data_IF_745963218119
#
_entry.id   IF_745963218119
#
_cell.length_a   1.000
_cell.length_b   1.000
_cell.length_c   1.000
_cell.angle_alpha   90.00
_cell.angle_beta   90.00
_cell.angle_gamma   90.00
#
_symmetry.space_group_name_H-M   'P 1'
#
loop_
_entity.id
_entity.type
_entity.pdbx_description
1 polymer ?
#
# COMPACT_ATOMS: atom_id res chain seq x y z
N UNK A 1 7.38 -19.97 -7.00
CA UNK A 1 6.15 -19.39 -6.17
C UNK A 1 5.77 -18.17 -6.23
N UNK A 2 6.81 -17.05 -6.45
CA UNK A 2 6.85 -15.65 -6.21
C UNK A 2 5.84 -14.99 -7.60
N UNK A 3 5.76 -15.35 -8.74
CA UNK A 3 5.44 -15.25 -9.79
C UNK A 3 3.42 -15.64 -9.87
N UNK A 4 3.13 -16.49 -8.99
CA UNK A 4 2.34 -17.45 -8.80
C UNK A 4 1.37 -16.18 -7.85
N UNK A 5 1.98 -15.88 -6.63
CA UNK A 5 1.22 -15.21 -5.94
C UNK A 5 1.07 -13.39 -6.62
N UNK A 6 2.18 -12.99 -7.29
CA UNK A 6 1.69 -11.77 -7.76
C UNK A 6 0.77 -11.94 -9.10
N UNK A 7 0.15 -13.05 -10.09
CA UNK A 7 -0.72 -12.99 -10.83
C UNK A 7 -2.06 -12.98 -10.32
N UNK A 8 -2.11 -13.76 -8.71
CA UNK A 8 -3.35 -13.89 -8.31
C UNK A 8 -3.58 -12.88 -7.35
N UNK A 9 -2.67 -11.64 -6.72
CA UNK A 9 -2.78 -10.02 -6.49
C UNK A 9 -2.84 -9.69 -7.49
N UNK A 10 -3.02 -9.61 -8.72
CA UNK A 10 -3.78 -8.97 -9.90
C UNK A 10 -4.89 -9.30 -10.52
N UNK A 11 -5.32 -10.23 -10.54
CA UNK A 11 -6.50 -10.99 -10.76
C UNK A 11 -7.51 -10.05 -9.52
N UNK A 12 -7.22 -10.34 -8.21
CA UNK A 12 -8.31 -10.10 -7.26
C UNK A 12 -7.85 -8.43 -7.67
N UNK A 13 -7.13 -8.17 -7.47
CA UNK A 13 -7.36 -6.32 -7.67
C UNK A 13 -7.73 -5.37 -8.82
N UNK A 14 -8.11 -6.55 -10.40
CA UNK A 14 -8.52 -6.39 -11.24
C UNK A 14 -7.89 -5.07 -12.33
N UNK A 15 -6.55 -5.44 -11.63
CA UNK A 15 -5.46 -4.27 -12.40
C UNK A 15 -4.74 -4.59 -13.96
N UNK A 16 -5.69 -3.69 -14.16
CA UNK A 16 -4.93 -4.11 -16.23
C UNK A 16 -4.80 -2.95 -16.93
N UNK A 17 -3.85 -2.96 -17.68
CA UNK A 17 -3.26 -2.00 -18.64
C UNK A 17 -4.55 -1.13 -19.47
N UNK A 18 -4.99 -0.03 -19.99
CA UNK A 18 -5.57 0.71 -20.65
C UNK A 18 -5.32 -0.04 -21.90
N UNK A 19 -4.18 -0.24 -22.40
CA UNK A 19 -3.95 -0.30 -23.79
C UNK A 19 -3.65 -2.13 -24.44
N UNK A 20 -4.49 -2.68 -24.76
CA UNK A 20 -4.51 -4.37 -24.89
C UNK A 20 -4.93 -5.23 -23.43
N UNK A 21 -5.17 -4.55 -22.45
CA UNK A 21 -5.68 -5.14 -21.16
C UNK A 21 -4.71 -6.15 -20.19
N UNK A 22 -3.32 -6.04 -20.38
CA UNK A 22 -2.27 -6.80 -19.91
C UNK A 22 -2.50 -6.42 -18.64
N UNK A 23 -2.15 -7.92 -17.52
CA UNK A 23 -2.23 -7.75 -16.06
C UNK A 23 -1.15 -6.88 -15.61
N UNK A 24 -1.16 -6.07 -14.78
CA UNK A 24 -0.44 -5.17 -14.28
C UNK A 24 0.13 -5.77 -13.06
N UNK A 25 1.75 -5.75 -13.15
CA UNK A 25 2.22 -6.31 -12.15
C UNK A 25 1.88 -5.28 -10.58
N UNK A 26 1.29 -6.43 -9.70
CA UNK A 26 0.65 -5.82 -8.40
C UNK A 26 1.64 -6.38 -7.23
N UNK A 27 2.49 -5.14 -6.21
CA UNK A 27 2.79 -5.93 -5.09
C UNK A 27 2.64 -5.57 -3.58
N UNK A 28 3.05 -5.24 -2.60
CA UNK A 28 2.42 -5.31 -1.51
C UNK A 28 3.10 -3.77 -0.78
N UNK A 29 2.81 -3.14 -0.20
CA UNK A 29 2.95 -1.68 0.00
C UNK A 29 4.21 -1.81 0.34
N UNK A 30 5.14 -0.68 -0.18
CA UNK A 30 6.48 -0.53 -0.02
C UNK A 30 6.71 0.75 0.84
N UNK A 31 6.76 0.71 2.16
CA UNK A 31 6.91 1.90 3.17
C UNK A 31 8.63 2.61 2.55
N UNK A 32 9.45 1.56 2.89
CA UNK A 32 10.79 2.26 2.60
C UNK A 32 10.89 3.25 1.17
N UNK A 33 10.30 2.83 0.00
CA UNK A 33 10.02 3.53 -1.07
C UNK A 33 9.42 4.95 -0.84
N UNK A 34 8.09 4.68 0.24
CA UNK A 34 7.18 5.94 -0.44
C UNK A 34 8.44 6.82 1.07
N UNK A 35 8.77 6.49 2.06
CA UNK A 35 9.54 6.88 3.08
C UNK A 35 10.52 7.93 2.42
N UNK A 36 11.81 6.88 1.32
CA UNK A 36 12.81 7.77 0.40
C UNK A 36 12.20 8.77 -0.35
N UNK A 37 10.64 8.69 -0.83
CA UNK A 37 10.60 9.47 -2.19
C UNK A 37 9.90 10.65 -0.73
N UNK A 38 9.37 10.58 0.00
CA UNK A 38 8.86 11.68 1.44
C UNK A 38 9.63 12.53 1.70
N UNK A 39 11.31 12.29 2.01
CA UNK A 39 12.43 12.78 2.23
C UNK A 39 13.05 13.83 1.03
N UNK A 40 12.95 13.44 -0.18
CA UNK A 40 13.52 13.38 -1.61
C UNK A 40 12.30 14.64 -2.15
N UNK A 41 11.31 14.17 -2.09
CA UNK A 41 9.78 15.28 -2.79
C UNK A 41 9.86 16.26 -1.42
N UNK A 42 9.70 16.13 -0.72
CA UNK A 42 9.10 16.90 0.79
C UNK A 42 7.90 17.05 1.02
N UNK A 43 6.84 15.78 0.80
CA UNK A 43 5.38 16.48 0.64
C UNK A 43 4.75 15.84 2.11
N UNK A 44 3.61 16.56 2.25
CA UNK A 44 3.18 16.78 3.45
C UNK A 44 2.70 15.59 4.12
N UNK A 45 1.57 15.41 3.57
CA UNK A 45 0.34 13.83 3.14
C UNK A 45 0.46 13.66 2.29
N UNK A 46 -0.12 12.06 2.54
CA UNK A 46 -0.36 10.84 1.55
C UNK A 46 -1.89 10.78 1.03
N UNK A 47 -2.05 10.82 0.09
CA UNK A 47 -3.39 9.93 -0.60
C UNK A 47 -3.42 8.63 -0.51
N UNK A 48 -4.66 7.69 0.22
CA UNK A 48 -4.18 6.47 -0.26
C UNK A 48 -5.36 5.82 -1.19
N UNK A 49 -5.37 5.29 -2.09
CA UNK A 49 -6.75 5.28 -3.18
C UNK A 49 -6.70 3.47 -2.77
N UNK A 50 -8.15 3.27 -3.95
CA UNK A 50 -8.52 2.12 -3.71
C UNK A 50 -8.61 1.08 -2.74
N UNK A 51 -8.41 1.14 -1.67
CA UNK A 51 -8.38 0.29 -0.32
C UNK A 51 -9.65 -0.83 -0.73
N UNK A 52 -10.50 -1.02 -1.34
CA UNK A 52 -11.56 -1.56 -1.77
C UNK A 52 -10.66 -3.33 -2.44
N UNK A 53 -9.71 -2.97 -3.14
CA UNK A 53 -8.99 -4.53 -3.40
C UNK A 53 -8.06 -4.89 -2.84
N UNK A 54 -8.27 -4.50 -1.25
CA UNK A 54 -7.78 -5.47 -0.30
C UNK A 54 -8.66 -6.27 0.13
N UNK A 55 -10.07 -6.12 -0.06
CA UNK A 55 -11.28 -6.68 1.07
C UNK A 55 -10.85 -8.32 0.37
N UNK A 56 -10.85 -9.24 1.36
CA UNK A 56 -10.81 -10.64 1.31
C UNK A 56 -9.62 -11.02 0.94
N UNK A 57 -8.41 -10.51 1.31
CA UNK A 57 -7.39 -10.65 1.72
C UNK A 57 -7.14 -11.27 3.06
N UNK A 58 -7.33 -12.17 3.43
CA UNK A 58 -6.96 -12.84 4.96
C UNK A 58 -5.55 -11.84 5.68
N UNK A 59 -4.63 -11.81 4.90
CA UNK A 59 -3.20 -11.34 5.26
C UNK A 59 -2.71 -10.24 4.37
N UNK A 60 -2.75 -9.01 5.32
CA UNK A 60 -2.58 -8.18 4.55
C UNK A 60 -1.06 -7.68 4.62
N UNK A 61 0.20 -7.27 3.87
CA UNK A 61 1.70 -7.18 4.44
C UNK A 61 2.10 -6.06 3.97
N UNK A 62 2.75 -5.46 4.96
CA UNK A 62 3.31 -3.87 4.77
C UNK A 62 4.73 -4.00 4.22
N UNK A 63 5.95 -3.85 3.42
CA UNK A 63 7.48 -3.57 3.50
C UNK A 63 7.97 -2.26 4.06
N UNK A 64 8.53 -2.76 5.37
CA UNK A 64 8.94 -1.75 6.49
C UNK A 64 10.42 -1.94 6.43
N UNK A 65 11.32 -2.91 6.28
CA UNK A 65 12.68 -2.61 5.81
C UNK A 65 13.05 -3.71 4.28
N UNK A 66 14.45 -3.37 4.33
CA UNK A 66 15.13 -4.39 3.58
C UNK A 66 15.93 -5.03 3.92
N UNK A 67 16.24 -6.58 3.43
CA UNK A 67 17.64 -7.14 4.07
C UNK A 67 18.64 -7.35 2.96
N UNK A 68 19.63 -6.67 3.55
CA UNK A 68 20.85 -6.64 2.35
C UNK A 68 21.88 -7.24 3.15
N UNK A 69 22.44 -8.46 2.18
CA UNK A 69 23.30 -8.91 2.91
C UNK A 69 23.84 -9.48 4.58
N UNK A 70 22.50 -10.44 4.77
CA UNK A 70 21.92 -10.61 5.89
C UNK A 70 21.89 -9.43 7.21
N UNK A 71 22.08 -8.14 6.31
CA UNK A 71 21.83 -6.78 7.31
C UNK A 71 20.47 -6.34 7.46
N UNK A 72 19.66 -6.03 8.18
CA UNK A 72 18.40 -5.46 7.71
C UNK A 72 18.45 -3.97 7.75
N UNK A 73 17.93 -3.16 6.46
CA UNK A 73 18.25 -1.41 6.48
C UNK A 73 16.64 -0.67 6.41
N UNK A 74 16.44 0.05 6.50
CA UNK A 74 15.22 1.01 6.35
C UNK A 74 15.20 2.11 5.82
N UNK A 75 16.09 1.99 4.85
CA UNK A 75 16.72 3.05 3.76
C UNK A 75 16.74 2.46 2.23
N UNK A 76 16.18 3.47 1.67
CA UNK A 76 16.22 2.80 0.13
C UNK A 76 17.64 2.78 -0.66
N UNK A 77 18.08 1.25 -0.76
CA UNK A 77 19.69 1.48 -1.88
C UNK A 77 19.87 2.98 -2.93
N UNK A 78 21.54 2.79 -2.49
CA UNK A 78 21.72 3.88 -3.66
C UNK A 78 21.95 3.37 -4.92
N UNK A 79 22.24 1.78 -5.24
CA UNK A 79 22.30 1.20 -6.62
C UNK A 79 21.42 0.30 -6.98
N UNK A 80 21.02 0.10 -7.81
CA UNK A 80 20.08 -1.11 -8.78
C UNK A 80 20.60 -2.12 -8.52
N UNK A 81 21.72 -2.67 -8.29
CA UNK A 81 22.87 -3.89 -7.54
C UNK A 81 22.58 -3.69 -6.62
N UNK A 82 22.41 -2.98 -5.35
CA UNK A 82 22.13 -3.14 -4.10
C UNK A 82 20.63 -4.06 -3.72
N UNK A 83 19.23 -2.96 -4.71
CA UNK A 83 18.09 -3.20 -4.85
C UNK A 83 17.52 -4.57 -5.20
N UNK A 84 18.42 -4.79 -5.91
CA UNK A 84 18.15 -6.27 -6.66
C UNK A 84 18.67 -7.44 -5.73
N UNK A 85 19.47 -7.29 -5.15
CA UNK A 85 20.24 -7.85 -3.63
C UNK A 85 19.22 -7.89 -2.61
N UNK A 86 18.90 -7.10 -2.39
CA UNK A 86 17.72 -6.85 -1.29
C UNK A 86 16.14 -7.65 -1.09
N UNK A 87 15.78 -8.43 0.12
CA UNK A 87 14.92 -9.02 0.53
C UNK A 87 14.21 -8.32 1.08
N UNK A 88 12.75 -8.06 0.70
CA UNK A 88 11.73 -7.27 1.83
C UNK A 88 11.82 -7.80 3.04
N UNK A 89 11.22 -7.11 4.25
CA UNK A 89 10.91 -7.19 5.50
C UNK A 89 9.91 -6.80 5.28
N UNK A 90 8.50 -8.20 5.98
CA UNK A 90 6.92 -7.76 6.00
C UNK A 90 7.06 -7.89 7.10
N UNK A 91 6.29 -6.44 7.70
CA UNK A 91 4.74 -6.90 8.87
C UNK A 91 3.97 -7.17 8.17
N UNK A 92 2.70 -8.55 9.02
CA UNK A 92 1.95 -8.85 8.67
C UNK A 92 0.79 -8.18 9.44
N UNK A 93 -0.34 -8.12 8.67
CA UNK A 93 -1.68 -7.56 9.70
C UNK A 93 -3.03 -7.88 9.11
N UNK A 94 -4.00 -8.26 9.83
CA UNK A 94 -5.21 -9.01 9.08
C UNK A 94 -5.81 -8.48 8.59
N UNK A 95 -6.14 -8.71 7.64
CA UNK A 95 -7.37 -8.09 6.62
C UNK A 95 -8.35 -7.73 7.09
N UNK A 96 -9.72 -7.88 5.95
CA UNK A 96 -10.87 -7.73 6.30
C UNK A 96 -11.78 -9.00 4.92
N UNK A 97 -12.71 -8.86 5.15
CA UNK A 97 -14.06 -9.47 4.08
C UNK A 97 -15.18 -8.15 3.83
N UNK A 98 -15.09 -7.39 4.96
CA UNK A 98 -16.45 -6.62 4.64
C UNK A 98 -16.13 -5.89 3.22
N UNK A 99 -17.33 -5.75 2.33
CA UNK A 99 -17.98 -4.42 1.45
C UNK A 99 -17.33 -2.77 2.02
N UNK A 100 -17.08 -2.12 1.83
CA UNK A 100 -16.11 -0.83 2.42
C UNK A 100 -16.43 0.34 1.48
N UNK A 101 -17.17 0.05 0.10
CA UNK A 101 -17.05 1.04 -0.79
C UNK A 101 -17.83 1.48 -0.53
N UNK A 102 -18.80 1.39 0.75
CA UNK A 102 -20.19 2.26 0.64
C UNK A 102 -19.60 3.37 2.48
N UNK A 103 -18.13 2.93 2.81
CA UNK A 103 -17.55 3.71 4.01
C UNK A 103 -17.34 5.45 3.23
N UNK A 104 -17.83 6.10 4.02
CA UNK A 104 -17.85 8.09 3.80
C UNK A 104 -17.07 8.46 5.03
N UNK A 105 -16.33 7.93 6.22
CA UNK A 105 -15.65 8.03 7.08
C UNK A 105 -14.95 7.01 7.53
N UNK A 106 -13.23 7.37 7.96
CA UNK A 106 -12.55 6.75 8.86
C UNK A 106 -13.39 5.49 9.60
N UNK A 107 -14.12 6.39 10.75
CA UNK A 107 -14.91 5.58 11.67
C UNK A 107 -16.09 4.03 10.85
N UNK A 108 -16.63 4.29 9.74
CA UNK A 108 -17.50 3.22 9.20
C UNK A 108 -16.40 2.10 8.37
N UNK A 109 -14.81 2.33 8.45
CA UNK A 109 -14.13 0.81 8.04
C UNK A 109 -14.03 -0.04 9.37
N UNK A 110 -14.13 -1.12 9.10
CA UNK A 110 -13.98 -1.94 9.69
C UNK A 110 -12.54 -2.06 10.41
N UNK A 111 -12.35 -2.08 12.11
CA UNK A 111 -10.99 -2.32 12.90
C UNK A 111 -10.01 -2.66 12.09
N UNK A 112 -10.14 -3.90 11.19
CA UNK A 112 -8.64 -3.86 10.52
C UNK A 112 -8.38 -3.14 8.88
N UNK A 113 -9.33 -2.87 8.77
CA UNK A 113 -9.02 -1.50 7.62
C UNK A 113 -8.53 -0.32 8.13
N UNK A 114 -9.06 0.01 9.63
CA UNK A 114 -8.18 0.89 10.36
C UNK A 114 -7.09 1.32 10.52
N UNK A 115 -6.78 0.17 11.09
CA UNK A 115 -5.57 -1.24 11.76
C UNK A 115 -4.35 -0.78 10.47
N UNK A 116 -4.87 -0.83 9.34
CA UNK A 116 -3.90 -0.99 8.05
C UNK A 116 -3.51 0.31 7.64
N UNK A 117 -4.19 1.34 7.57
CA UNK A 117 -4.33 2.61 7.19
C UNK A 117 -3.22 3.37 8.49
N UNK A 118 -4.08 3.29 9.78
CA UNK A 118 -2.83 3.59 11.31
C UNK A 118 -1.20 2.92 10.37
N UNK A 119 -1.30 1.84 10.48
CA UNK A 119 0.09 1.24 10.14
C UNK A 119 0.65 1.83 8.77
N UNK A 120 0.45 2.18 7.76
CA UNK A 120 0.78 2.76 6.62
C UNK A 120 1.13 4.21 7.04
N UNK A 121 0.88 5.01 7.79
CA UNK A 121 1.02 5.97 7.94
C UNK A 121 2.60 6.39 9.00
N UNK A 122 2.23 5.24 10.11
CA UNK A 122 3.21 4.79 11.27
C UNK A 122 4.50 4.68 10.42
N UNK A 123 4.49 3.70 9.79
CA UNK A 123 5.79 3.29 8.61
C UNK A 123 6.48 4.43 7.72
N UNK A 124 5.79 4.93 6.83
CA UNK A 124 5.48 6.09 6.36
C UNK A 124 6.29 7.44 6.98
N UNK A 125 5.46 7.53 7.96
CA UNK A 125 6.16 8.61 9.45
C UNK A 125 5.49 9.84 8.25
N UNK A 126 4.48 10.03 7.30
CA UNK A 126 3.28 11.08 6.95
C UNK A 126 2.20 10.76 6.80
N UNK A 127 1.21 11.34 8.10
CA UNK A 127 -0.35 11.56 7.44
C UNK A 127 -1.05 11.19 6.26
N UNK A 128 -1.96 10.78 6.38
CA UNK A 128 -2.72 10.47 4.74
C UNK A 128 -3.95 11.48 5.22
N UNK A 129 -4.12 12.70 4.17
CA UNK A 129 -4.98 13.43 3.79
C UNK A 129 -6.43 12.49 3.57
N UNK A 130 -6.02 12.08 2.37
CA UNK A 130 -7.44 11.54 2.13
C UNK A 130 -7.38 9.76 1.50
N UNK A 131 -8.29 8.57 1.61
CA UNK A 131 -8.54 7.49 1.04
C UNK A 131 -9.40 7.34 0.31
N UNK A 132 -9.40 6.50 -0.70
CA UNK A 132 -10.67 6.20 -1.56
C UNK A 132 -10.80 4.68 -1.47
N UNK A 133 -12.15 4.34 -1.14
CA UNK A 133 -12.66 3.10 -1.39
C UNK A 133 -13.11 2.47 -1.88
N UNK A 134 -12.61 3.02 -3.73
CA UNK A 134 -13.12 2.26 -4.92
C UNK A 134 -12.74 3.64 -5.70
N UNK A 135 -12.84 3.41 -7.21
CA UNK A 135 -12.46 4.19 -8.48
C UNK A 135 -13.29 5.56 -8.77
N UNK A 136 -14.28 5.91 -8.17
CA UNK A 136 -15.53 6.72 -8.21
C UNK A 136 -15.02 7.91 -7.38
N UNK A 137 -15.15 9.17 -7.72
CA UNK A 137 -14.69 10.22 -7.40
C UNK A 137 -15.74 10.51 -5.65
N UNK A 138 -17.12 9.97 -5.64
CA UNK A 138 -17.83 9.62 -4.65
C UNK A 138 -17.17 9.24 -3.38
N UNK A 139 -16.66 8.28 -4.18
CA UNK A 139 -15.75 6.62 -2.95
C UNK A 139 -14.38 7.65 -2.42
N UNK A 140 -14.06 8.82 -2.91
CA UNK A 140 -12.86 9.91 -2.11
C UNK A 140 -13.51 10.17 -0.71
N UNK A 141 -12.39 9.81 0.26
CA UNK A 141 -12.76 10.64 1.76
C UNK A 141 -11.97 11.21 1.94
N UNK A 142 -12.00 12.50 2.40
CA UNK A 142 -11.30 13.63 3.26
C UNK A 142 -11.39 13.12 4.33
N UNK A 143 -10.20 13.14 5.05
CA UNK A 143 -9.27 13.15 6.22
C UNK A 143 -8.97 14.55 6.89
N UNK A 144 -8.42 15.39 6.31
CA UNK A 144 -7.75 16.09 6.55
C UNK A 144 -7.65 16.94 5.49
N UNK A 145 -7.93 18.80 5.29
CA UNK A 145 -8.16 19.71 4.28
C UNK A 145 -6.61 20.25 4.21
N UNK A 146 -6.14 19.90 3.42
CA UNK A 146 -4.49 20.21 2.75
C UNK A 146 -4.46 21.23 1.38
N UNK A 147 -5.63 21.86 1.34
CA UNK A 147 -5.86 23.14 0.54
C UNK A 147 -6.60 23.88 0.85
#
# INVERSE_FOLDING_TARGET
GVDRRRRQMCRSAREYGVIAEPPRRSGWFDSVVVRHSARVIGYTHLALNCLDILTGIKTLKICVAYELNGKKIDHYPATLKELDACKPVYDELPGWDEDITKCKTFDELPTNAQNYLNHVQKAVGVPYATFSVGPDREQTNVVEKVW
#
